data_IF_951217921374
#
_entry.id   IF_951217921374
#
_cell.length_a   1.000
_cell.length_b   1.000
_cell.length_c   1.000
_cell.angle_alpha   90.00
_cell.angle_beta   90.00
_cell.angle_gamma   90.00
#
_symmetry.space_group_name_H-M   'P 1'
#
loop_
_entity.id
_entity.type
_entity.pdbx_description
1 polymer ?
#
# COMPACT_ATOMS: atom_id res chain seq x y z
N UNK A 1 2.88 14.60 8.16
CA UNK A 1 2.83 13.24 9.51
C UNK A 1 2.79 12.29 8.19
N UNK A 2 3.61 10.89 9.04
CA UNK A 2 3.59 9.33 8.22
C UNK A 2 3.12 8.55 9.31
N UNK A 3 2.46 7.73 9.40
CA UNK A 3 1.79 6.26 10.51
C UNK A 3 1.31 5.53 9.58
N UNK A 4 0.88 4.49 10.54
CA UNK A 4 -0.04 3.57 10.20
C UNK A 4 -1.34 4.29 10.42
N UNK A 5 -2.44 3.75 10.11
CA UNK A 5 -3.47 4.02 9.83
C UNK A 5 -4.14 3.69 11.63
N UNK A 6 -5.27 4.35 11.73
CA UNK A 6 -5.97 4.19 13.24
C UNK A 6 -7.22 3.56 13.29
N UNK A 7 -7.49 2.59 13.74
CA UNK A 7 -8.53 1.43 13.31
C UNK A 7 -10.13 2.84 13.19
N UNK A 8 -10.21 4.00 13.93
CA UNK A 8 -11.67 4.81 13.49
C UNK A 8 -11.40 5.49 12.43
N UNK A 9 -10.31 5.21 11.37
CA UNK A 9 -10.29 6.02 10.36
C UNK A 9 -10.96 5.43 9.24
N UNK A 10 -11.52 4.30 9.22
CA UNK A 10 -11.67 3.23 7.96
C UNK A 10 -12.77 4.15 6.77
N UNK A 11 -13.44 5.19 7.26
CA UNK A 11 -14.16 5.89 6.71
C UNK A 11 -13.58 7.15 5.73
N UNK A 12 -12.51 7.83 6.56
CA UNK A 12 -11.24 8.58 5.39
C UNK A 12 -10.49 7.58 4.17
N UNK A 13 -10.33 6.27 5.00
CA UNK A 13 -9.70 5.64 3.73
C UNK A 13 -10.46 5.25 2.59
N UNK A 14 -11.59 4.44 2.62
CA UNK A 14 -12.73 4.23 1.62
C UNK A 14 -12.57 5.63 0.80
N UNK A 15 -13.16 6.85 1.81
CA UNK A 15 -13.16 8.17 0.70
C UNK A 15 -11.68 8.20 -0.56
N UNK A 16 -10.63 8.01 0.09
CA UNK A 16 -9.42 8.28 -0.20
C UNK A 16 -9.22 7.24 -1.56
N UNK A 17 -10.12 5.97 -1.94
CA UNK A 17 -9.72 4.96 -2.03
C UNK A 17 -10.50 5.18 -4.15
N UNK A 18 -11.37 6.03 -3.58
CA UNK A 18 -12.27 6.82 -4.76
C UNK A 18 -11.42 6.90 -5.99
N UNK A 19 -9.95 7.18 -5.65
CA UNK A 19 -8.90 7.48 -6.53
C UNK A 19 -8.34 6.55 -7.05
N UNK A 20 -8.59 5.60 -6.14
CA UNK A 20 -7.72 3.73 -6.93
C UNK A 20 -8.99 2.76 -7.28
N UNK A 21 -9.39 3.52 -8.86
CA UNK A 21 -10.32 2.61 -9.46
C UNK A 21 -11.53 2.66 -8.86
N UNK A 22 -12.08 3.01 -8.02
CA UNK A 22 -13.37 2.40 -7.04
C UNK A 22 -14.34 3.45 -7.14
N UNK A 23 -15.75 3.05 -7.80
CA UNK A 23 -16.94 3.97 -8.39
C UNK A 23 -17.21 4.57 -6.63
N UNK A 24 -17.42 3.90 -5.70
CA UNK A 24 -17.82 4.07 -4.69
C UNK A 24 -17.85 3.83 -3.67
N UNK A 25 -17.28 4.42 -2.32
CA UNK A 25 -17.85 3.92 -1.56
C UNK A 25 -18.53 2.65 -0.88
N UNK A 26 -18.14 1.33 -0.52
CA UNK A 26 -18.71 0.75 0.10
C UNK A 26 -19.39 0.64 1.68
N UNK A 27 -21.10 0.11 0.96
CA UNK A 27 -21.96 0.48 2.57
C UNK A 27 -21.20 -0.23 3.48
N UNK A 28 -21.74 0.15 4.81
CA UNK A 28 -21.44 -0.58 6.20
C UNK A 28 -21.92 -1.72 6.51
N UNK A 29 -21.10 -2.64 5.94
CA UNK A 29 -22.14 -4.28 6.32
C UNK A 29 -21.32 -4.91 7.22
N UNK A 30 -21.93 -6.38 8.02
CA UNK A 30 -21.16 -6.84 8.71
C UNK A 30 -19.60 -7.25 7.78
N UNK A 31 -19.89 -7.69 6.65
CA UNK A 31 -18.95 -8.12 5.96
C UNK A 31 -17.99 -7.28 5.89
N UNK A 32 -17.89 -6.00 5.33
CA UNK A 32 -16.74 -4.74 5.90
C UNK A 32 -16.43 -4.70 6.75
N UNK A 33 -16.99 -4.86 7.87
CA UNK A 33 -16.57 -4.49 9.53
C UNK A 33 -15.77 -5.93 9.87
N UNK A 34 -16.26 -7.28 9.52
CA UNK A 34 -15.63 -8.28 9.92
C UNK A 34 -13.92 -8.11 9.72
N UNK A 35 -13.98 -7.85 7.97
CA UNK A 35 -12.71 -7.59 7.07
C UNK A 35 -12.03 -6.86 7.89
N UNK A 36 -12.52 -5.36 7.87
CA UNK A 36 -11.66 -4.02 8.35
C UNK A 36 -10.68 -4.46 10.08
N UNK A 37 -11.75 -4.95 11.36
CA UNK A 37 -11.49 -6.11 11.73
C UNK A 37 -10.23 -6.83 11.50
N UNK A 38 -10.22 -7.72 10.85
CA UNK A 38 -9.45 -8.67 10.69
C UNK A 38 -7.84 -7.84 10.00
N UNK A 39 -8.43 -7.09 9.08
CA UNK A 39 -7.04 -6.60 8.94
C UNK A 39 -6.37 -5.87 9.91
N UNK A 40 -6.96 -4.60 10.60
CA UNK A 40 -6.69 -3.84 11.80
C UNK A 40 -5.58 -4.84 12.99
N UNK A 41 -6.51 -6.52 13.05
CA UNK A 41 -5.82 -7.25 14.40
C UNK A 41 -4.68 -8.12 13.45
N UNK A 42 -4.58 -7.81 12.53
CA UNK A 42 -3.29 -8.70 11.53
C UNK A 42 -2.03 -7.88 11.48
N UNK A 43 -0.96 -8.64 12.63
CA UNK A 43 0.29 -7.90 12.60
C UNK A 43 1.38 -8.25 11.64
N UNK A 44 0.97 -8.13 10.19
CA UNK A 44 1.85 -8.62 9.17
C UNK A 44 0.83 -7.52 8.11
N UNK A 45 -0.30 -6.98 8.40
CA UNK A 45 -1.18 -6.21 7.60
C UNK A 45 -1.08 -4.54 7.86
N UNK A 46 0.00 -3.92 7.37
CA UNK A 46 0.37 -2.31 7.66
C UNK A 46 -0.54 -1.58 6.72
N UNK A 47 -1.23 -0.84 7.31
CA UNK A 47 -1.75 0.88 6.14
C UNK A 47 -1.23 1.46 6.46
N UNK A 48 -0.34 1.94 5.65
CA UNK A 48 0.38 3.70 6.27
C UNK A 48 -0.23 4.63 5.30
N UNK A 49 -0.21 5.76 6.15
CA UNK A 49 -1.16 6.84 5.89
C UNK A 49 -0.41 8.27 6.30
N UNK A 50 -0.39 9.28 5.06
CA UNK A 50 0.22 10.73 5.07
C UNK A 50 -1.18 11.26 5.52
N UNK A 51 -0.76 12.08 6.46
CA UNK A 51 -1.31 12.62 6.77
C UNK A 51 -1.07 14.68 6.98
N UNK A 52 -2.19 15.05 5.98
CA UNK A 52 -1.96 16.67 6.08
C UNK A 52 -3.07 17.25 6.32
N UNK A 53 -3.08 18.54 7.30
CA UNK A 53 -4.53 19.26 7.77
C UNK A 53 -5.07 18.39 8.32
N UNK A 54 -4.95 17.21 9.08
CA UNK A 54 -5.84 16.50 9.60
C UNK A 54 -6.60 15.51 8.59
N UNK A 55 -5.98 15.51 7.51
CA UNK A 55 -6.60 14.48 6.22
C UNK A 55 -5.34 13.53 5.99
N UNK A 56 -6.13 12.47 5.36
CA UNK A 56 -5.58 11.37 4.83
C UNK A 56 -5.37 11.66 3.34
N UNK A 57 -4.03 11.88 2.64
CA UNK A 57 -3.88 12.34 1.41
C UNK A 57 -3.37 11.21 0.59
N UNK A 58 -2.51 10.41 1.41
CA UNK A 58 -1.94 9.20 0.56
C UNK A 58 -1.98 8.38 1.47
N UNK A 59 -1.98 7.40 1.12
CA UNK A 59 -1.77 5.46 1.58
C UNK A 59 -1.18 4.96 1.07
N UNK A 60 -0.61 3.37 1.36
CA UNK A 60 -0.28 2.16 0.93
C UNK A 60 -0.28 1.08 1.82
N UNK A 61 -0.48 0.02 1.18
CA UNK A 61 -0.81 -1.08 2.16
C UNK A 61 0.64 -2.12 1.54
N UNK A 62 1.25 -2.38 3.29
CA UNK A 62 2.24 -3.52 2.83
C UNK A 62 2.25 -4.63 3.79
N UNK A 63 1.83 -5.46 3.30
CA UNK A 63 1.73 -7.23 3.51
C UNK A 63 3.15 -7.76 3.83
N UNK A 64 3.81 -8.18 4.70
CA UNK A 64 4.61 -8.86 5.42
C UNK A 64 4.53 -10.63 5.15
N UNK A 65 5.10 -11.07 4.53
CA UNK A 65 4.50 -12.64 3.75
C UNK A 65 5.74 -13.41 4.42
N UNK A 66 5.25 -14.28 5.44
CA UNK A 66 6.17 -15.30 6.06
C UNK A 66 6.66 -16.15 4.55
N UNK A 67 7.93 -16.95 5.15
CA UNK A 67 8.63 -17.37 3.85
C UNK A 67 9.87 -18.55 4.84
N UNK A 68 9.63 -19.73 3.67
CA UNK A 68 10.73 -20.61 4.48
C UNK A 68 12.20 -20.48 3.48
N UNK A 69 12.49 -19.73 2.32
CA UNK A 69 13.15 -20.10 1.63
C UNK A 69 14.25 -18.58 1.84
N UNK A 70 15.52 -18.14 1.71
CA UNK A 70 16.34 -17.09 1.95
C UNK A 70 16.68 -17.30 3.64
N UNK A 71 16.88 -18.62 4.23
CA UNK A 71 17.06 -18.27 5.57
C UNK A 71 15.80 -17.97 6.53
N UNK A 72 15.21 -18.27 6.56
CA UNK A 72 13.23 -18.33 6.84
C UNK A 72 12.76 -16.76 6.96
N UNK A 73 13.70 -16.19 6.05
CA UNK A 73 13.19 -14.45 5.91
C UNK A 73 11.83 -14.28 4.99
N UNK A 74 10.83 -13.12 5.27
CA UNK A 74 9.74 -12.54 4.88
C UNK A 74 9.87 -11.85 4.18
N UNK A 75 9.09 -11.72 3.17
CA UNK A 75 9.15 -10.51 2.13
C UNK A 75 8.18 -9.63 2.46
N UNK A 76 8.61 -8.34 1.95
CA UNK A 76 6.65 -7.36 1.76
C UNK A 76 6.15 -7.49 0.42
N UNK A 77 4.84 -7.17 0.05
CA UNK A 77 4.13 -7.13 -1.01
C UNK A 77 3.56 -5.56 -0.52
N UNK A 78 3.44 -4.43 -1.63
CA UNK A 78 2.60 -3.46 -1.83
C UNK A 78 1.77 -3.19 -2.81
N UNK A 79 0.84 -3.09 -2.15
CA UNK A 79 -0.60 -2.89 -2.68
C UNK A 79 -1.06 -1.67 -2.62
N UNK A 80 -2.64 -1.43 -3.32
CA UNK A 80 -2.97 0.23 -3.13
C UNK A 80 -2.30 1.51 -2.79
N UNK A 81 -1.44 1.83 -3.70
CA UNK A 81 -0.94 3.24 -3.59
C UNK A 81 -1.75 3.99 -4.17
N UNK A 82 -2.22 4.85 -3.45
CA UNK A 82 -2.71 6.22 -3.71
C UNK A 82 -2.56 7.39 -3.01
N UNK A 83 -2.78 8.68 -3.52
CA UNK A 83 -2.84 9.92 -3.80
C UNK A 83 -4.15 10.96 -4.07
N UNK A 84 -4.45 11.47 -3.28
CA UNK A 84 -5.87 12.61 -3.29
C UNK A 84 -5.06 12.97 -4.46
N UNK A 85 -6.02 13.65 -5.40
CA UNK A 85 -5.88 14.43 -6.67
C UNK A 85 -4.88 15.32 -6.03
N UNK A 86 -5.30 16.43 -5.22
CA UNK A 86 -5.48 17.59 -5.19
C UNK A 86 -3.30 18.13 -4.66
N UNK A 87 -3.62 16.59 -3.84
CA UNK A 87 -2.05 16.39 -3.27
C UNK A 87 -1.26 15.70 -4.19
N UNK A 88 -1.15 15.03 -5.23
CA UNK A 88 -0.39 14.74 -6.48
C UNK A 88 1.07 15.90 -6.52
N UNK A 89 1.91 14.90 -6.85
CA UNK A 89 2.99 15.92 -7.29
C UNK A 89 4.07 16.42 -6.06
N UNK A 90 3.53 15.99 -4.92
CA UNK A 90 4.34 16.43 -3.88
C UNK A 90 5.10 15.63 -2.73
N UNK A 91 5.58 14.31 -3.67
CA UNK A 91 6.35 13.28 -3.08
C UNK A 91 5.52 12.15 -1.61
N UNK A 92 4.21 12.66 -1.46
CA UNK A 92 3.36 12.06 -0.51
C UNK A 92 3.84 10.29 -0.42
N UNK A 93 3.45 9.82 -2.16
CA UNK A 93 3.02 8.64 -2.10
C UNK A 93 4.83 8.10 -1.65
N UNK A 94 6.00 8.32 -2.35
CA UNK A 94 7.51 8.08 -1.65
C UNK A 94 7.33 8.23 -0.67
N UNK A 95 7.00 8.77 0.24
CA UNK A 95 7.07 9.04 2.15
C UNK A 95 6.13 7.51 2.73
N UNK A 96 5.49 7.20 2.27
CA UNK A 96 4.47 6.41 2.54
C UNK A 96 5.19 4.97 1.89
N UNK A 97 5.84 5.17 0.75
CA UNK A 97 6.53 3.69 0.39
C UNK A 97 8.29 3.61 1.18
N UNK A 98 8.60 4.90 1.59
CA UNK A 98 9.90 4.82 2.49
C UNK A 98 9.44 4.47 3.78
N UNK A 99 8.11 4.43 4.46
CA UNK A 99 7.25 4.34 5.39
C UNK A 99 7.37 2.85 5.36
N UNK A 100 6.88 1.76 4.45
CA UNK A 100 6.47 0.63 4.07
C UNK A 100 8.04 -0.19 4.24
N UNK A 101 9.01 0.69 3.40
CA UNK A 101 10.88 -0.18 3.10
C UNK A 101 11.10 0.04 4.77
N UNK A 102 10.81 1.03 5.80
CA UNK A 102 11.52 0.78 7.35
C UNK A 102 11.04 -0.27 8.00
N UNK A 103 9.42 -0.46 7.42
CA UNK A 103 8.95 -1.66 8.43
C UNK A 103 8.83 -2.70 7.87
N UNK A 104 9.00 -3.17 6.16
CA UNK A 104 10.09 -4.27 5.74
C UNK A 104 11.29 -4.44 6.31
N UNK A 105 12.45 -3.74 6.55
CA UNK A 105 13.57 -3.72 7.18
C UNK A 105 13.61 -4.06 8.39
N UNK A 106 12.73 -3.39 9.27
CA UNK A 106 12.76 -4.26 10.55
C UNK A 106 11.98 -5.44 10.37
N UNK A 107 11.58 -5.49 9.83
CA UNK A 107 10.56 -7.51 9.77
C UNK A 107 11.90 -8.28 9.26
N UNK A 108 12.99 -8.11 8.68
CA UNK A 108 13.71 -8.42 8.19
C UNK A 108 13.68 -9.21 6.80
N UNK A 109 12.65 -8.29 6.23
CA UNK A 109 12.21 -8.67 4.49
C UNK A 109 13.53 -8.77 3.94
N UNK A 110 13.52 -9.84 2.95
CA UNK A 110 14.74 -9.48 1.96
C UNK A 110 14.28 -9.32 0.77
N UNK A 111 13.06 -9.09 0.37
CA UNK A 111 12.80 -8.06 -0.98
C UNK A 111 11.38 -7.60 -0.53
N UNK A 112 10.75 -6.25 -1.66
CA UNK A 112 10.24 -5.75 -1.23
C UNK A 112 9.44 -5.83 -2.89
N UNK A 113 8.04 -6.12 -3.30
CA UNK A 113 7.57 -6.04 -4.35
C UNK A 113 6.45 -5.41 -4.31
N UNK A 114 5.79 -4.74 -5.83
CA UNK A 114 4.70 -4.24 -6.20
C UNK A 114 4.14 -4.29 -7.72
N UNK A 115 2.70 -4.02 -8.17
CA UNK A 115 2.53 -4.31 -9.38
C UNK A 115 2.11 -3.44 -9.75
N UNK A 116 1.84 -2.92 -11.07
CA UNK A 116 1.58 -1.65 -11.80
C UNK A 116 0.82 -1.96 -13.02
N UNK A 117 -0.56 -1.14 -13.00
CA UNK A 117 -1.04 -1.70 -14.29
C UNK A 117 -0.84 -0.35 -15.45
N UNK A 118 -0.36 0.49 -15.23
CA UNK A 118 0.08 1.44 -15.81
C UNK A 118 1.46 1.18 -16.33
N UNK A 119 0.87 1.39 -17.68
CA UNK A 119 2.38 1.43 -18.75
C UNK A 119 3.23 2.89 -19.27
N UNK A 120 2.87 4.02 -18.64
CA UNK A 120 3.23 5.17 -18.56
C UNK A 120 4.89 5.23 -18.06
N UNK A 121 5.32 5.82 -18.73
CA UNK A 121 6.50 6.13 -18.77
C UNK A 121 6.43 6.88 -17.43
N UNK A 122 6.08 8.00 -16.76
CA UNK A 122 6.28 8.82 -15.97
C UNK A 122 5.90 7.83 -14.31
N UNK A 123 5.05 7.20 -14.57
CA UNK A 123 4.82 5.96 -13.17
C UNK A 123 6.09 5.24 -13.19
N UNK A 124 6.32 4.27 -14.05
CA UNK A 124 7.44 3.47 -14.09
C UNK A 124 8.62 4.15 -13.59
N UNK A 125 8.80 5.53 -14.28
CA UNK A 125 10.36 6.31 -13.68
C UNK A 125 9.86 6.50 -11.99
N UNK A 126 8.73 7.12 -11.54
CA UNK A 126 8.15 7.17 -10.58
C UNK A 126 9.16 5.53 -9.46
N UNK A 127 8.20 4.39 -9.96
CA UNK A 127 8.57 3.13 -8.84
C UNK A 127 10.33 3.64 -9.13
N UNK A 128 10.84 3.50 -10.16
CA UNK A 128 12.30 3.42 -10.64
C UNK A 128 13.15 4.21 -9.48
N UNK A 129 12.48 5.15 -9.50
CA UNK A 129 13.07 6.19 -8.48
C UNK A 129 12.80 5.99 -7.01
N UNK A 130 11.72 5.30 -6.79
CA UNK A 130 11.03 5.07 -5.71
C UNK A 130 12.49 3.80 -4.70
N UNK A 131 13.48 3.33 -5.78
CA UNK A 131 14.18 2.30 -5.65
C UNK A 131 13.90 0.71 -6.22
N UNK A 132 12.66 0.83 -6.69
CA UNK A 132 12.07 -0.86 -7.69
C UNK A 132 12.71 -0.65 -8.67
N UNK A 133 12.92 -1.95 -9.25
CA UNK A 133 13.15 -2.14 -11.09
C UNK A 133 12.36 -3.18 -11.27
N UNK A 134 12.03 -3.33 -12.53
CA UNK A 134 11.09 -4.31 -13.55
C UNK A 134 11.95 -5.07 -14.43
N UNK A 135 13.56 -5.35 -14.30
CA UNK A 135 13.93 -6.03 -14.80
C UNK A 135 14.29 -7.69 -14.41
N UNK A 136 14.28 -7.32 -12.82
CA UNK A 136 14.69 -8.72 -12.27
C UNK A 136 13.80 -9.66 -11.98
N UNK A 137 12.32 -9.66 -12.37
CA UNK A 137 11.09 -10.51 -12.13
C UNK A 137 10.34 -10.49 -13.17
N UNK A 138 9.27 -10.64 -13.89
CA UNK A 138 7.78 -10.84 -14.88
C UNK A 138 7.29 -11.39 -13.71
N UNK A 139 5.97 -10.26 -14.01
CA UNK A 139 4.81 -10.47 -13.45
C UNK A 139 4.01 -11.18 -13.98
N UNK A 140 2.82 -12.07 -13.53
CA UNK A 140 1.49 -12.98 -14.28
C UNK A 140 0.91 -12.37 -13.33
N UNK A 141 -0.57 -12.39 -14.08
CA UNK A 141 -1.38 -12.15 -13.15
C UNK A 141 -2.97 -12.69 -13.86
N UNK A 142 -3.59 -13.75 -13.16
CA UNK A 142 -5.29 -14.20 -13.41
C UNK A 142 -5.97 -13.75 -12.91
N UNK A 143 -6.87 -13.22 -13.90
CA UNK A 143 -7.88 -12.84 -13.24
C UNK A 143 -9.40 -13.73 -13.27
N UNK A 144 -9.67 -13.86 -11.95
CA UNK A 144 -10.87 -14.74 -11.71
C UNK A 144 -12.54 -14.84 -11.50
N UNK A 145 -12.25 -13.04 -12.22
CA UNK A 145 -13.51 -13.04 -12.55
C UNK A 145 -14.04 -12.53 -13.91
#
# INVERSE_FOLDING_TARGET
>A
MIREIYETELNELLELYLYLHEKSVPEMTEHLNKTWEAIIQDNHHHIIVKIVDDKIVSSCVCVIIPNLTRNIRPYAFIENIVTHADYRGKGYATECLDYAKEIAVKSNCYKMMLLTGSKEESILKFYRSAGYNSSDKTAFIQWLE
#
